data_IF_435746611145
#
_entry.id   IF_435746611145
#
_cell.length_a   1.000
_cell.length_b   1.000
_cell.length_c   1.000
_cell.angle_alpha   90.00
_cell.angle_beta   90.00
_cell.angle_gamma   90.00
#
_symmetry.space_group_name_H-M   'P 1'
#
loop_
_entity.id
_entity.type
_entity.pdbx_description
1 polymer ?
#
# COMPACT_ATOMS: atom_id res chain seq x y z
N UNK A 1 -5.62 -22.13 4.84
CA UNK A 1 -4.26 -21.26 5.03
C UNK A 1 -4.33 -21.40 3.61
N UNK A 2 -4.24 -19.96 2.57
CA UNK A 2 -3.93 -19.11 1.67
C UNK A 2 -2.08 -19.19 1.25
N UNK A 3 -1.43 -20.39 0.40
CA UNK A 3 0.18 -20.18 0.77
C UNK A 3 0.19 -19.91 -0.43
N UNK A 4 0.26 -18.30 -0.44
CA UNK A 4 0.88 -17.78 -1.74
C UNK A 4 0.39 -16.21 -1.21
N UNK A 5 1.90 -15.68 -1.76
CA UNK A 5 1.34 -13.85 -1.73
C UNK A 5 0.13 -13.56 -2.43
N UNK A 6 -0.67 -12.81 -1.93
CA UNK A 6 -1.80 -12.16 -2.10
C UNK A 6 -1.36 -10.51 -2.74
N UNK A 7 -2.15 -10.32 -3.42
CA UNK A 7 -2.13 -8.39 -4.04
C UNK A 7 -2.08 -7.63 -2.84
N UNK A 8 -2.51 -7.96 -1.56
CA UNK A 8 -2.67 -6.81 -0.69
C UNK A 8 -1.36 -6.87 0.22
N UNK A 9 -0.23 -7.89 -0.07
CA UNK A 9 0.55 -8.27 0.77
C UNK A 9 1.94 -7.45 0.54
N UNK A 10 1.50 -6.16 -0.19
CA UNK A 10 3.07 -5.42 -0.93
C UNK A 10 2.73 -4.24 0.49
N UNK A 11 1.93 -4.40 1.68
CA UNK A 11 1.76 -3.42 3.18
C UNK A 11 3.15 -3.70 4.08
N UNK A 12 3.19 -5.40 3.92
CA UNK A 12 4.49 -6.02 4.52
C UNK A 12 5.88 -4.68 3.81
N UNK A 13 6.25 -4.87 2.32
CA UNK A 13 7.16 -4.17 1.54
C UNK A 13 7.16 -2.71 2.07
N UNK A 14 6.09 -2.12 2.21
CA UNK A 14 5.81 -0.81 2.42
C UNK A 14 5.90 -0.53 3.87
N UNK A 15 6.29 -1.53 4.51
CA UNK A 15 6.25 -1.27 6.15
C UNK A 15 8.26 -1.75 6.19
N UNK A 16 8.82 -1.70 4.87
CA UNK A 16 10.00 -1.65 5.16
C UNK A 16 10.51 -3.77 4.95
N UNK A 17 9.67 -4.56 4.93
CA UNK A 17 10.01 -5.56 4.93
C UNK A 17 9.90 -6.35 3.31
N UNK A 18 11.00 -6.33 3.09
CA UNK A 18 11.20 -7.11 1.37
C UNK A 18 10.83 -8.78 1.44
N UNK A 19 9.46 -8.77 1.15
CA UNK A 19 9.03 -10.45 1.37
C UNK A 19 10.13 -11.01 0.15
N UNK A 20 9.76 -10.76 -1.16
CA UNK A 20 11.16 -11.22 -2.11
C UNK A 20 12.28 -11.83 -1.54
N UNK A 21 12.95 -10.52 -0.78
CA UNK A 21 14.48 -11.14 0.22
C UNK A 21 14.22 -12.43 1.04
N UNK A 22 13.04 -12.40 1.61
CA UNK A 22 12.72 -13.46 2.73
C UNK A 22 12.56 -15.40 2.07
N UNK A 23 11.97 -14.95 0.87
CA UNK A 23 11.65 -16.64 -0.06
C UNK A 23 12.71 -16.34 -0.81
N UNK A 24 14.01 -15.71 -1.13
CA UNK A 24 14.84 -16.07 -1.60
C UNK A 24 15.87 -16.80 -1.13
N UNK A 25 16.09 -16.16 0.02
CA UNK A 25 17.23 -16.43 1.17
C UNK A 25 16.89 -17.46 1.70
N UNK A 26 15.48 -17.19 2.34
CA UNK A 26 15.09 -18.74 3.20
C UNK A 26 15.45 -19.88 2.61
N UNK A 27 14.60 -19.97 1.62
CA UNK A 27 14.13 -20.86 0.28
C UNK A 27 15.06 -21.68 -0.77
N UNK A 28 15.45 -20.60 -1.28
CA UNK A 28 16.48 -20.62 -2.27
C UNK A 28 18.05 -20.77 -2.31
N UNK A 29 18.13 -19.98 -0.93
CA UNK A 29 19.55 -19.72 -0.82
C UNK A 29 20.13 -20.76 0.61
N UNK A 30 18.98 -21.32 1.04
CA UNK A 30 18.69 -21.90 2.34
C UNK A 30 20.26 -21.28 3.42
N UNK A 31 19.41 -19.64 3.47
CA UNK A 31 20.44 -19.13 4.89
C UNK A 31 19.64 -19.07 6.08
N UNK A 32 19.72 -19.37 7.47
CA UNK A 32 19.42 -19.21 7.96
C UNK A 32 19.15 -17.52 8.87
N UNK A 33 17.96 -17.00 8.48
CA UNK A 33 17.32 -15.63 8.74
C UNK A 33 17.39 -15.30 10.32
N UNK A 34 17.57 -14.28 10.90
CA UNK A 34 17.13 -13.90 12.44
C UNK A 34 14.97 -13.87 12.10
N UNK A 35 14.88 -14.22 13.45
CA UNK A 35 13.67 -13.86 13.86
C UNK A 35 13.75 -12.15 13.90
N UNK A 36 12.36 -11.93 13.52
CA UNK A 36 12.33 -10.33 13.25
C UNK A 36 10.71 -10.02 13.36
N UNK A 37 10.60 -9.20 14.13
CA UNK A 37 8.82 -8.47 14.22
C UNK A 37 9.12 -6.91 13.56
N UNK A 38 8.09 -6.69 12.78
CA UNK A 38 7.79 -5.46 11.80
C UNK A 38 6.76 -4.61 13.08
N UNK A 39 7.87 -3.85 13.42
CA UNK A 39 7.46 -2.75 14.33
C UNK A 39 6.88 -1.38 13.80
N UNK A 40 7.56 -1.20 12.11
CA UNK A 40 7.51 -0.16 11.28
C UNK A 40 5.71 0.06 11.08
N UNK A 41 5.40 1.27 11.33
CA UNK A 41 4.17 2.55 11.13
C UNK A 41 3.99 2.20 9.42
N UNK A 42 3.29 2.23 8.46
CA UNK A 42 3.31 2.39 7.32
C UNK A 42 2.03 2.46 6.79
N UNK A 43 1.59 3.55 5.88
CA UNK A 43 0.45 4.17 5.53
C UNK A 43 0.30 3.17 3.99
N UNK A 44 -0.47 2.31 3.74
CA UNK A 44 -0.32 1.16 2.22
C UNK A 44 -1.70 1.71 1.99
N UNK A 45 -1.92 2.55 0.87
CA UNK A 45 -2.97 3.46 0.52
C UNK A 45 -3.14 3.45 -0.96
N UNK A 46 -4.14 2.30 -1.41
CA UNK A 46 -4.68 1.53 -3.02
C UNK A 46 -5.53 2.94 -3.50
N UNK A 47 -6.28 3.76 -2.62
CA UNK A 47 -6.87 4.67 -3.32
C UNK A 47 -6.72 5.85 -3.16
N UNK A 48 -6.91 7.29 -3.57
CA UNK A 48 -6.97 8.66 -3.66
C UNK A 48 -6.95 9.06 -1.95
N UNK A 49 -5.89 9.95 -1.45
CA UNK A 49 -6.26 10.56 -0.42
C UNK A 49 -7.41 11.17 0.13
N UNK A 50 -8.12 11.90 -1.06
CA UNK A 50 -9.00 12.73 -0.48
C UNK A 50 -10.58 11.67 -0.02
N UNK A 51 -10.46 10.36 -1.19
CA UNK A 51 -11.53 9.20 -0.61
C UNK A 51 -11.44 8.81 0.45
N UNK A 52 -9.86 8.55 0.95
CA UNK A 52 -9.47 7.87 2.15
C UNK A 52 -9.35 9.09 3.34
N UNK A 53 -9.79 10.42 3.23
CA UNK A 53 -10.45 11.08 4.15
C UNK A 53 -12.03 10.90 4.16
N UNK A 54 -12.90 11.21 2.88
CA UNK A 54 -13.98 10.99 2.96
C UNK A 54 -14.79 10.02 3.67
N UNK A 55 -14.07 8.98 3.42
CA UNK A 55 -14.93 7.27 4.04
C UNK A 55 -14.04 6.48 5.09
N UNK A 56 -13.58 7.04 5.61
CA UNK A 56 -12.76 6.73 6.78
C UNK A 56 -13.30 7.35 8.07
N UNK A 57 -13.14 6.59 9.44
CA UNK A 57 -13.28 7.53 10.38
C UNK A 57 -12.34 8.33 10.76
N UNK A 58 -12.77 9.60 11.49
CA UNK A 58 -11.98 10.99 11.57
C UNK A 58 -10.75 10.39 12.21
N UNK A 59 -11.03 9.50 13.76
CA UNK A 59 -9.60 9.34 14.39
C UNK A 59 -8.49 8.64 13.68
N UNK A 60 -8.40 8.15 12.58
CA UNK A 60 -7.38 7.84 11.82
C UNK A 60 -6.65 8.91 10.97
N UNK A 61 -7.01 10.22 10.68
CA UNK A 61 -6.87 10.87 9.66
C UNK A 61 -5.45 12.03 10.05
N UNK A 62 -5.51 12.24 11.16
CA UNK A 62 -4.06 12.84 11.93
C UNK A 62 -2.88 11.57 11.58
N UNK A 63 -3.36 10.28 12.45
CA UNK A 63 -2.08 9.79 11.55
C UNK A 63 -1.88 9.26 10.09
N UNK A 64 -2.40 9.35 9.54
CA UNK A 64 -2.74 9.37 8.10
C UNK A 64 -2.19 10.54 7.70
N UNK A 65 -2.17 11.87 7.63
CA UNK A 65 -1.81 12.96 7.54
C UNK A 65 -0.19 12.52 7.73
N UNK A 66 0.34 12.39 9.10
CA UNK A 66 1.49 12.52 9.87
C UNK A 66 2.52 11.35 9.01
N UNK A 67 1.73 10.48 8.53
CA UNK A 67 2.97 9.00 7.62
C UNK A 67 2.97 9.82 6.34
N UNK A 68 1.83 10.08 5.93
CA UNK A 68 1.73 10.78 4.68
C UNK A 68 3.44 11.40 4.46
N UNK A 69 3.13 12.97 5.07
CA UNK A 69 4.12 13.74 5.51
C UNK A 69 5.50 12.94 6.10
N UNK A 70 5.59 11.89 6.83
CA UNK A 70 6.72 11.50 6.88
C UNK A 70 7.43 10.46 5.90
N UNK A 71 6.25 10.57 4.58
CA UNK A 71 6.92 9.45 3.09
C UNK A 71 6.66 8.02 3.78
N UNK A 72 6.25 7.91 4.86
CA UNK A 72 5.69 6.48 4.75
C UNK A 72 4.34 5.90 4.11
N UNK A 73 3.76 6.90 3.11
CA UNK A 73 3.16 6.12 2.73
C UNK A 73 3.35 5.72 1.13
N UNK A 74 2.67 4.54 0.89
CA UNK A 74 2.95 3.39 -0.26
C UNK A 74 1.52 3.28 -1.04
N UNK A 75 1.69 3.13 -2.36
CA UNK A 75 1.25 2.75 -3.05
C UNK A 75 1.30 1.75 -4.23
N UNK A 76 1.07 0.53 -4.53
CA UNK A 76 1.61 -0.57 -4.68
C UNK A 76 1.33 -0.29 -6.76
N UNK A 77 0.22 0.65 -7.04
CA UNK A 77 0.46 1.07 -8.26
C UNK A 77 1.58 1.99 -8.63
N UNK A 78 1.84 2.36 -7.65
CA UNK A 78 2.81 3.87 -8.33
C UNK A 78 4.32 3.87 -7.51
N UNK A 79 4.87 3.48 -9.20
CA UNK A 79 6.34 3.44 -8.66
C UNK A 79 7.36 4.26 -9.22
N UNK A 80 8.11 5.08 -8.76
CA UNK A 80 9.16 6.21 -8.99
C UNK A 80 9.95 5.95 -9.84
N UNK A 81 10.43 4.67 -10.12
CA UNK A 81 10.98 4.37 -11.25
C UNK A 81 10.59 3.80 -12.68
N UNK A 82 9.18 3.80 -12.59
CA UNK A 82 8.26 3.73 -13.77
C UNK A 82 8.39 4.60 -15.23
N UNK A 83 8.76 3.68 -16.38
CA UNK A 83 9.44 4.32 -17.27
C UNK A 83 7.93 4.48 -18.44
N UNK A 84 7.28 3.36 -17.99
CA UNK A 84 5.94 3.13 -19.18
C UNK A 84 5.08 4.51 -18.75
N UNK A 85 4.87 5.21 -20.22
CA UNK A 85 4.07 6.33 -19.86
C UNK A 85 2.79 6.10 -19.61
N UNK A 86 2.33 4.82 -20.51
CA UNK A 86 0.74 4.60 -20.51
C UNK A 86 0.62 4.29 -19.08
N UNK A 87 1.24 2.76 -18.70
CA UNK A 87 0.85 2.86 -17.16
C UNK A 87 0.56 3.61 -16.04
N UNK A 88 1.69 5.17 -16.27
CA UNK A 88 1.66 6.16 -15.69
C UNK A 88 0.21 6.89 -15.76
N UNK A 89 -0.25 6.77 -17.33
CA UNK A 89 -1.75 7.37 -17.70
C UNK A 89 -2.42 6.75 -16.64
N UNK A 90 -2.78 5.08 -17.48
CA UNK A 90 -4.12 4.13 -16.59
C UNK A 90 -3.87 4.47 -15.09
N UNK A 91 -2.62 4.36 -14.39
CA UNK A 91 -2.71 4.36 -12.85
C UNK A 91 -3.39 5.61 -12.53
N UNK A 92 -3.24 6.91 -12.81
CA UNK A 92 -4.01 8.30 -12.71
C UNK A 92 -5.63 7.86 -13.03
N UNK A 93 -5.54 7.66 -14.02
CA UNK A 93 -7.27 7.52 -14.80
C UNK A 93 -8.16 6.57 -13.79
N UNK A 94 -7.12 5.09 -13.40
CA UNK A 94 -8.02 4.41 -12.33
C UNK A 94 -8.27 5.14 -11.17
N UNK A 95 -6.99 5.69 -10.76
CA UNK A 95 -7.42 6.65 -9.10
C UNK A 95 -8.38 7.53 -9.59
N UNK A 96 -8.74 8.33 -10.66
CA UNK A 96 -9.59 8.98 -10.71
C UNK A 96 -11.15 7.92 -10.84
N UNK A 97 -11.24 7.58 -11.56
CA UNK A 97 -12.37 5.85 -11.73
C UNK A 97 -12.70 5.44 -10.27
N UNK A 98 -11.94 5.46 -9.25
CA UNK A 98 -11.86 4.86 -8.05
C UNK A 98 -13.16 5.97 -7.36
N UNK A 99 -12.37 7.27 -7.81
CA UNK A 99 -13.19 8.45 -6.80
C UNK A 99 -14.39 8.37 -6.92
N UNK A 100 -14.98 8.42 -8.23
CA UNK A 100 -16.12 8.22 -8.91
C UNK A 100 -17.05 6.98 -8.20
N UNK A 101 -16.46 5.73 -8.12
CA UNK A 101 -16.98 4.68 -7.48
C UNK A 101 -17.17 4.75 -6.62
N UNK A 102 -16.10 5.43 -5.37
CA UNK A 102 -16.38 5.56 -4.16
C UNK A 102 -18.17 6.97 -3.88
N UNK A 103 -17.98 7.93 -4.20
CA UNK A 103 -19.02 8.44 -4.17
C UNK A 103 -20.45 7.88 -4.57
N UNK A 104 -20.25 6.79 -6.11
CA UNK A 104 -21.46 6.10 -5.93
C UNK A 104 -22.27 5.57 -5.60
N UNK A 105 -21.10 4.49 -5.14
CA UNK A 105 -21.24 2.93 -4.24
C UNK A 105 -21.14 3.15 -2.47
N UNK A 106 -20.29 3.95 -2.69
CA UNK A 106 -19.57 3.65 -0.79
C UNK A 106 -20.30 4.68 0.03
N UNK A 107 -20.77 4.22 1.22
CA UNK A 107 -21.55 4.82 2.18
C UNK A 107 -20.78 5.52 2.79
N UNK A 108 -20.36 6.83 3.44
CA UNK A 108 -19.58 7.91 4.37
C UNK A 108 -20.14 6.68 5.81
N UNK A 109 -18.38 6.49 6.53
CA UNK A 109 -18.82 6.40 7.55
C UNK A 109 -18.09 7.74 8.85
N UNK A 110 -19.23 7.95 9.37
CA UNK A 110 -19.13 9.03 10.56
C UNK A 110 -18.20 8.80 11.52
#
# INVERSE_FOLDING_TARGET
INCRQGRSNYYVTGAGFNIARYLVEDYIEDKELPFEICENESLWQVVPSDVARDFIVSSYHDKMRQLEKEGKMTNSLVYKGERNLFHRLWVWYDLKRQRKNYETYAVKKS
#
